data_IF_415739743791
#
_entry.id   IF_415739743791
#
_cell.length_a   1.000
_cell.length_b   1.000
_cell.length_c   1.000
_cell.angle_alpha   90.00
_cell.angle_beta   90.00
_cell.angle_gamma   90.00
#
_symmetry.space_group_name_H-M   'P 1'
#
loop_
_entity.id
_entity.type
_entity.pdbx_description
1 polymer ?
#
# COMPACT_ATOMS: atom_id res chain seq x y z
N UNK A 1 -19.05 -17.68 24.49
CA UNK A 1 -18.18 -17.33 23.73
C UNK A 1 -19.29 -17.08 22.48
N UNK A 2 -19.23 -15.88 22.51
CA UNK A 2 -19.98 -14.94 21.35
C UNK A 2 -19.37 -14.94 19.98
N UNK A 3 -20.32 -15.96 19.32
CA UNK A 3 -20.09 -15.68 17.53
C UNK A 3 -20.33 -14.21 17.08
N UNK A 4 -19.72 -13.23 16.94
CA UNK A 4 -19.76 -12.06 16.57
C UNK A 4 -19.92 -12.57 14.63
N UNK A 5 -21.42 -12.62 14.55
CA UNK A 5 -22.04 -12.26 12.58
C UNK A 5 -20.96 -11.41 11.91
N UNK A 6 -19.96 -11.75 11.67
CA UNK A 6 -19.34 -11.06 10.21
C UNK A 6 -20.50 -10.59 9.66
N UNK A 7 -20.83 -9.18 9.52
CA UNK A 7 -21.44 -8.22 8.68
C UNK A 7 -20.77 -7.86 7.68
N UNK A 8 -21.55 -9.27 6.25
CA UNK A 8 -20.83 -9.06 5.46
C UNK A 8 -21.55 -8.04 4.57
N UNK A 9 -20.53 -6.92 4.13
CA UNK A 9 -20.91 -5.57 3.34
C UNK A 9 -20.69 -6.07 2.01
N UNK A 10 -22.14 -5.41 1.91
CA UNK A 10 -22.49 -5.70 0.70
C UNK A 10 -21.81 -4.50 -0.62
N UNK A 11 -20.82 -5.36 -1.74
CA UNK A 11 -19.72 -4.22 -2.09
C UNK A 11 -20.95 -3.41 -2.70
N UNK A 12 -20.47 -2.36 -2.81
CA UNK A 12 -21.36 -0.70 -3.85
C UNK A 12 -21.00 -0.94 -5.24
N UNK A 13 -21.66 -0.81 -6.48
CA UNK A 13 -21.46 -0.57 -7.72
C UNK A 13 -20.25 -0.09 -8.15
N UNK A 14 -19.99 1.05 -7.28
CA UNK A 14 -18.62 1.47 -7.54
C UNK A 14 -17.54 0.67 -7.34
N UNK A 15 -17.72 0.03 -6.23
CA UNK A 15 -16.81 -0.86 -5.99
C UNK A 15 -16.51 -1.99 -6.87
N UNK A 16 -17.28 -2.90 -7.24
CA UNK A 16 -17.39 -3.70 -8.44
C UNK A 16 -16.91 -3.06 -9.60
N UNK A 17 -16.75 -1.52 -10.34
CA UNK A 17 -16.20 -1.41 -11.43
C UNK A 17 -14.56 -1.23 -10.69
N UNK A 18 -14.60 -0.51 -9.87
CA UNK A 18 -13.10 -0.46 -9.31
C UNK A 18 -12.47 -1.81 -9.23
N UNK A 19 -12.79 -2.48 -8.98
CA UNK A 19 -11.66 -4.42 -9.16
C UNK A 19 -12.06 -4.33 -10.50
N UNK A 20 -12.92 -3.89 -11.74
CA UNK A 20 -12.51 -4.46 -12.70
C UNK A 20 -11.41 -3.94 -13.24
N UNK A 21 -11.72 -2.28 -13.15
CA UNK A 21 -10.35 -1.62 -13.71
C UNK A 21 -9.34 -2.00 -12.92
N UNK A 22 -9.07 -2.45 -11.84
CA UNK A 22 -7.70 -2.78 -10.97
C UNK A 22 -6.92 -4.49 -11.96
N UNK A 23 -8.39 -5.85 -11.71
CA UNK A 23 -8.07 -6.53 -12.94
C UNK A 23 -7.57 -6.15 -14.02
N UNK A 24 -8.21 -5.09 -15.11
CA UNK A 24 -7.89 -5.00 -16.10
C UNK A 24 -6.27 -4.12 -16.10
N UNK A 25 -6.14 -3.34 -15.51
CA UNK A 25 -4.50 -2.89 -15.56
C UNK A 25 -3.28 -3.69 -15.24
N UNK A 26 -4.09 -5.05 -14.01
CA UNK A 26 -2.77 -5.93 -13.90
C UNK A 26 -2.57 -6.58 -15.31
N UNK A 27 -3.88 -7.19 -15.77
CA UNK A 27 -3.56 -8.08 -16.97
C UNK A 27 -3.02 -7.43 -18.39
N UNK A 28 -3.06 -6.23 -18.33
CA UNK A 28 -2.46 -5.11 -19.33
C UNK A 28 -1.20 -4.79 -19.29
N UNK A 29 -0.82 -5.07 -18.11
CA UNK A 29 0.33 -4.70 -17.07
C UNK A 29 0.77 -2.97 -17.21
N UNK A 30 -0.33 -2.19 -17.44
CA UNK A 30 -0.76 -0.90 -17.46
C UNK A 30 0.10 0.16 -16.81
N UNK A 31 0.64 -0.24 -15.31
CA UNK A 31 1.83 0.42 -14.74
C UNK A 31 3.07 0.49 -15.28
N UNK A 32 3.50 -0.98 -16.07
CA UNK A 32 4.73 -0.99 -16.47
C UNK A 32 4.63 -0.14 -17.83
N UNK A 33 3.78 -0.66 -18.60
CA UNK A 33 3.58 0.78 -19.80
C UNK A 33 3.70 1.84 -19.94
N UNK A 34 3.17 2.61 -18.70
CA UNK A 34 3.72 3.81 -18.33
C UNK A 34 5.01 4.03 -18.01
N UNK A 35 5.49 3.27 -17.52
CA UNK A 35 6.72 3.60 -17.45
C UNK A 35 7.90 3.02 -18.76
N UNK A 36 7.39 2.53 -19.63
CA UNK A 36 7.83 2.51 -20.50
C UNK A 36 7.87 3.62 -21.64
N UNK A 37 7.17 3.96 -21.90
CA UNK A 37 6.40 4.62 -22.60
C UNK A 37 7.03 6.28 -22.22
N UNK A 38 7.27 6.51 -20.65
CA UNK A 38 7.88 7.50 -20.67
C UNK A 38 9.38 7.23 -20.13
N UNK A 39 9.98 6.15 -20.97
CA UNK A 39 11.48 6.09 -20.44
C UNK A 39 12.18 7.27 -21.49
N UNK A 40 13.63 7.52 -20.84
CA UNK A 40 14.14 8.47 -21.26
C UNK A 40 13.63 9.80 -21.61
N UNK A 41 12.80 9.87 -21.01
CA UNK A 41 12.16 11.34 -20.40
C UNK A 41 12.33 12.10 -19.61
N UNK A 42 12.09 13.67 -19.01
CA UNK A 42 12.68 14.51 -18.50
C UNK A 42 11.75 13.58 -16.94
N UNK A 43 12.80 13.32 -15.86
CA UNK A 43 12.43 12.92 -14.39
C UNK A 43 11.86 13.63 -13.54
N UNK A 44 10.54 13.41 -13.00
CA UNK A 44 10.06 13.91 -11.92
C UNK A 44 9.78 12.96 -10.82
N UNK A 45 10.76 13.65 -9.62
CA UNK A 45 10.98 12.56 -8.54
C UNK A 45 10.17 13.44 -7.40
N UNK A 46 9.35 12.15 -6.84
CA UNK A 46 8.78 12.71 -5.69
C UNK A 46 8.55 11.43 -4.83
N UNK A 47 8.94 11.75 -3.15
CA UNK A 47 9.39 11.29 -2.54
C UNK A 47 8.16 11.03 -1.20
N UNK A 48 7.58 10.23 -0.80
CA UNK A 48 6.75 10.42 0.26
C UNK A 48 7.23 8.85 1.47
N UNK A 49 7.02 9.22 2.99
CA UNK A 49 7.22 8.58 3.35
C UNK A 49 6.28 6.89 3.85
N UNK A 50 6.99 6.12 3.59
CA UNK A 50 6.29 4.58 3.80
C UNK A 50 5.19 4.69 4.78
N UNK A 51 4.22 4.09 4.77
CA UNK A 51 3.29 3.73 5.89
C UNK A 51 3.72 2.86 6.26
N UNK A 52 3.49 2.63 7.77
CA UNK A 52 4.21 1.56 9.00
C UNK A 52 3.37 0.61 8.77
N UNK A 53 4.01 -0.64 8.75
CA UNK A 53 3.33 -1.96 8.71
C UNK A 53 2.64 -2.27 9.69
N UNK A 54 1.48 -1.90 10.39
CA UNK A 54 0.96 -2.10 12.10
C UNK A 54 0.06 -1.98 11.87
N UNK A 55 -1.22 -2.21 11.04
CA UNK A 55 -2.24 -2.14 10.84
C UNK A 55 -3.30 -1.67 9.84
N UNK A 56 -4.41 -1.78 9.50
CA UNK A 56 -4.98 -1.59 8.25
C UNK A 56 -5.38 -0.05 8.10
N UNK A 57 -5.32 0.27 7.19
CA UNK A 57 -5.10 2.01 6.73
C UNK A 57 -6.77 2.35 7.10
N UNK A 58 -6.68 3.72 7.93
CA UNK A 58 -7.96 4.05 8.02
C UNK A 58 -7.95 5.46 7.08
N UNK A 59 -9.90 5.94 7.03
CA UNK A 59 -10.26 6.79 6.18
C UNK A 59 -8.94 7.93 6.14
N UNK A 60 -8.17 8.21 7.22
CA UNK A 60 -7.45 9.67 7.67
C UNK A 60 -5.74 9.43 6.47
N UNK A 61 -5.56 8.29 6.49
CA UNK A 61 -4.44 7.69 5.55
C UNK A 61 -4.88 7.86 4.18
N UNK A 62 -5.94 7.18 3.63
CA UNK A 62 -6.42 7.47 2.62
C UNK A 62 -6.32 8.89 1.93
N UNK A 63 -6.63 9.33 2.27
CA UNK A 63 -7.17 11.22 2.16
C UNK A 63 -5.31 12.02 1.66
N UNK A 64 -4.48 11.81 2.22
CA UNK A 64 -3.73 12.50 1.85
C UNK A 64 -2.69 11.19 0.54
N UNK A 65 -3.36 10.13 0.68
CA UNK A 65 -2.60 9.30 -0.48
C UNK A 65 -3.16 9.66 -1.86
N UNK A 66 -4.57 10.02 -1.56
CA UNK A 66 -4.85 10.27 -2.87
C UNK A 66 -4.35 11.83 -3.50
N UNK A 67 -4.33 12.65 -2.52
CA UNK A 67 -3.69 13.72 -2.84
C UNK A 67 -2.23 13.42 -3.71
N UNK A 68 -1.14 12.81 -2.99
CA UNK A 68 -0.19 12.38 -3.46
C UNK A 68 0.05 11.85 -4.55
N UNK A 69 -0.87 10.40 -4.88
CA UNK A 69 -1.36 9.82 -6.23
C UNK A 69 -1.51 10.73 -7.43
N UNK A 70 -2.38 12.05 -7.29
CA UNK A 70 -3.12 12.53 -7.85
C UNK A 70 -1.33 13.53 -8.74
N UNK A 71 -0.68 13.88 -8.30
CA UNK A 71 0.65 14.58 -8.70
C UNK A 71 1.69 13.54 -9.88
N UNK A 72 2.08 12.43 -9.36
CA UNK A 72 2.74 11.66 -9.96
C UNK A 72 1.51 11.28 -11.10
N UNK A 73 0.68 10.74 -10.79
CA UNK A 73 -0.51 10.80 -12.00
C UNK A 73 -0.37 12.19 -13.23
N UNK A 74 -0.54 12.88 -12.88
CA UNK A 74 -0.83 14.26 -13.65
C UNK A 74 0.56 14.50 -14.41
N UNK A 75 1.54 14.50 -13.53
CA UNK A 75 3.30 14.29 -13.96
C UNK A 75 3.64 13.56 -15.42
N UNK A 76 3.11 12.16 -15.17
CA UNK A 76 3.14 10.92 -15.84
C UNK A 76 2.16 11.64 -17.35
N UNK A 77 0.91 12.17 -16.93
CA UNK A 77 -0.06 12.61 -18.39
C UNK A 77 0.91 13.58 -19.05
N UNK A 78 1.67 14.55 -18.60
CA UNK A 78 2.66 15.26 -18.85
C UNK A 78 4.01 14.93 -19.67
N UNK A 79 4.10 13.71 -19.76
CA UNK A 79 5.05 13.36 -20.26
C UNK A 79 6.39 13.29 -19.66
N UNK A 80 6.02 13.24 -18.03
CA UNK A 80 7.71 13.21 -17.43
C UNK A 80 7.30 11.78 -17.31
N UNK A 81 9.10 11.24 -16.79
CA UNK A 81 9.04 9.72 -16.20
C UNK A 81 8.79 10.07 -15.19
N UNK A 82 8.20 9.22 -14.04
CA UNK A 82 7.66 9.29 -12.68
C UNK A 82 7.67 7.55 -12.27
N UNK A 83 8.92 7.49 -12.05
CA UNK A 83 9.16 6.33 -10.91
C UNK A 83 8.30 6.13 -9.91
N UNK A 84 7.41 5.40 -9.82
CA UNK A 84 6.21 5.12 -8.45
C UNK A 84 6.74 4.00 -7.89
N UNK A 85 7.28 3.65 -6.59
CA UNK A 85 7.62 2.38 -5.86
C UNK A 85 7.07 2.79 -4.73
N UNK A 86 6.30 1.27 -4.19
CA UNK A 86 5.58 1.15 -3.60
C UNK A 86 6.70 0.60 -1.97
N UNK A 87 6.52 0.95 -1.13
CA UNK A 87 7.09 0.66 0.46
C UNK A 87 6.48 0.61 1.48
N UNK A 88 6.98 0.19 3.00
CA UNK A 88 6.28 -0.24 3.94
C UNK A 88 7.47 0.27 4.68
N UNK A 89 7.25 0.64 5.85
CA UNK A 89 7.97 0.87 7.22
C UNK A 89 8.13 -0.17 7.87
N UNK A 90 8.92 -1.34 7.62
CA UNK A 90 8.60 -2.37 8.54
C UNK A 90 9.68 -2.38 9.51
N UNK A 91 9.83 -1.50 10.23
CA UNK A 91 10.86 -1.50 11.62
C UNK A 91 10.27 -0.38 12.75
N UNK A 92 10.99 -0.51 13.89
CA UNK A 92 10.12 -0.14 14.99
C UNK A 92 9.28 -0.67 15.42
N UNK A 93 9.14 -0.10 17.21
CA UNK A 93 8.27 -0.58 18.13
C UNK A 93 6.96 -0.83 17.71
N UNK A 94 6.23 -0.14 17.05
CA UNK A 94 4.75 -0.72 16.57
C UNK A 94 4.81 -1.92 15.58
N UNK A 95 5.72 -1.77 14.99
CA UNK A 95 5.94 -3.20 14.16
C UNK A 95 5.91 -4.57 14.96
N UNK A 96 7.12 -4.33 15.83
CA UNK A 96 7.87 -5.47 16.51
C UNK A 96 6.22 -5.71 17.69
N UNK A 97 5.72 -4.94 18.62
CA UNK A 97 4.60 -5.45 19.28
C UNK A 97 3.51 -5.62 18.35
N UNK A 98 3.12 -5.32 17.44
CA UNK A 98 2.35 -6.48 16.64
C UNK A 98 2.64 -7.61 16.09
N UNK A 99 3.79 -7.99 15.63
CA UNK A 99 4.48 -9.35 15.61
C UNK A 99 4.91 -10.31 16.14
N UNK A 100 5.21 -9.65 17.56
CA UNK A 100 4.96 -10.40 19.18
C UNK A 100 3.93 -10.68 19.62
N UNK A 101 2.76 -9.78 19.27
CA UNK A 101 1.52 -10.63 19.74
C UNK A 101 0.95 -11.34 18.82
N UNK A 102 0.72 -11.36 17.14
CA UNK A 102 0.71 -12.53 16.03
C UNK A 102 1.17 -13.69 16.53
N UNK A 103 3.05 -13.42 16.87
CA UNK A 103 3.94 -14.93 17.12
C UNK A 103 3.42 -15.25 18.71
N UNK A 104 2.41 -14.59 19.50
CA UNK A 104 2.30 -14.99 20.65
C UNK A 104 3.50 -14.93 21.61
N UNK A 105 4.55 -14.37 21.35
CA UNK A 105 6.30 -14.02 22.27
C UNK A 105 5.80 -13.07 23.41
N UNK A 106 6.31 -13.44 24.61
CA UNK A 106 5.48 -12.87 25.92
C UNK A 106 6.96 -12.21 26.56
N UNK A 107 8.33 -12.71 26.16
CA UNK A 107 9.30 -12.45 26.87
C UNK A 107 10.41 -12.06 25.99
N UNK A 108 11.26 -11.13 26.09
CA UNK A 108 12.54 -10.70 25.58
C UNK A 108 12.98 -12.11 25.34
N UNK A 109 13.36 -12.96 26.28
CA UNK A 109 14.28 -14.46 25.93
C UNK A 109 13.52 -15.36 24.81
N UNK A 110 12.33 -15.03 24.60
CA UNK A 110 11.19 -15.89 23.50
C UNK A 110 11.28 -15.19 21.88
N UNK A 111 11.94 -14.06 22.40
CA UNK A 111 12.26 -13.22 20.79
C UNK A 111 13.49 -13.94 20.74
N UNK A 112 14.91 -13.49 21.87
CA UNK A 112 16.10 -14.11 21.14
C UNK A 112 15.76 -15.34 20.64
N UNK A 113 15.18 -16.40 21.29
CA UNK A 113 14.84 -17.63 20.69
C UNK A 113 14.57 -18.04 19.46
N UNK A 114 13.70 -16.84 18.93
CA UNK A 114 13.36 -17.13 17.89
C UNK A 114 13.90 -16.63 16.44
N UNK A 115 15.10 -15.78 17.35
CA UNK A 115 16.55 -15.59 16.50
C UNK A 115 15.95 -14.37 15.59
N UNK A 116 17.09 -14.15 14.67
CA UNK A 116 16.83 -13.33 13.40
C UNK A 116 17.34 -13.74 12.06
#
# INVERSE_FOLDING_TARGET
MSEETKKTIEKSDAAFREEKVLEFWKENKIFNKTLEASAGKKEFIFYDGPPTANGMPGVHHLIPQSFKDAIPRYKTMRGYHVRRKGGWDTHGLPVELLVEKELGLKSKKEIENYGI
#
